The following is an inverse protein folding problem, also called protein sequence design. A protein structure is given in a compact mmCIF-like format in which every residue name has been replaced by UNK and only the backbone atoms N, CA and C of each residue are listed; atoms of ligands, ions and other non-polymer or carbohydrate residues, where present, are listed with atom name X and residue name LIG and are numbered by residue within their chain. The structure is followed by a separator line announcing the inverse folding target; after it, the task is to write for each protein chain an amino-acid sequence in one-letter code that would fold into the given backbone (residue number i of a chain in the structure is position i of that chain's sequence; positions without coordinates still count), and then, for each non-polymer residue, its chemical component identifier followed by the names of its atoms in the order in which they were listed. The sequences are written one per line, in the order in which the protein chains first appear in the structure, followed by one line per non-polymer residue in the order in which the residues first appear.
data_IF_054527447467
#
_entry.id   IF_054527447467
#
_cell.length_a   1.000
_cell.length_b   1.000
_cell.length_c   1.000
_cell.angle_alpha   90.00
_cell.angle_beta   90.00
_cell.angle_gamma   90.00
#
_symmetry.space_group_name_H-M   'P 1'
#
loop_
_entity.id
_entity.type
_entity.pdbx_description
1 polymer ?
#
# COMPACT_ATOMS: atom_id res chain seq x y z
N UNK A 1 91.62 -32.85 36.70
CA UNK A 1 91.18 -32.27 35.62
C UNK A 1 90.11 -31.11 35.20
N UNK A 2 89.78 -29.74 35.42
CA UNK A 2 88.75 -28.94 35.62
C UNK A 2 88.29 -28.70 34.51
N UNK A 3 87.05 -28.82 33.70
CA UNK A 3 86.11 -28.33 32.69
C UNK A 3 85.96 -27.19 32.84
N UNK A 4 86.47 -26.00 31.88
CA UNK A 4 85.94 -24.88 32.48
C UNK A 4 84.71 -24.46 31.18
N UNK A 5 83.30 -24.26 32.14
CA UNK A 5 82.24 -23.64 31.05
C UNK A 5 82.50 -22.45 30.84
N UNK A 6 82.43 -22.11 29.47
CA UNK A 6 82.40 -20.91 29.42
C UNK A 6 80.45 -20.40 29.25
N UNK A 7 81.16 -19.06 29.83
CA UNK A 7 79.32 -18.50 29.75
C UNK A 7 79.30 -17.45 28.12
N UNK A 8 78.29 -17.96 27.70
CA UNK A 8 78.39 -17.27 26.61
C UNK A 8 76.85 -15.90 26.81
N UNK A 9 77.97 -14.74 26.62
CA UNK A 9 76.81 -13.48 26.87
C UNK A 9 75.57 -13.57 26.11
N UNK A 10 74.33 -12.35 27.03
CA UNK A 10 73.25 -12.63 26.38
C UNK A 10 73.32 -11.31 25.55
N UNK A 11 72.45 -11.69 24.77
CA UNK A 11 72.36 -10.15 23.97
C UNK A 11 71.62 -9.36 24.07
N UNK A 12 72.55 -7.92 24.33
CA UNK A 12 71.44 -6.88 24.68
C UNK A 12 71.00 -6.28 23.35
N UNK A 13 69.90 -6.21 23.80
CA UNK A 13 68.84 -5.51 22.82
C UNK A 13 68.57 -4.57 23.04
N UNK A 14 69.43 -3.83 21.90
CA UNK A 14 70.24 -2.16 21.70
C UNK A 14 68.43 -1.84 20.89
N UNK A 15 67.32 -1.34 21.62
CA UNK A 15 66.21 -0.58 21.76
C UNK A 15 66.17 0.58 22.55
N UNK A 16 66.69 1.72 21.02
CA UNK A 16 66.64 3.46 21.65
C UNK A 16 65.22 3.80 22.23
N UNK A 17 65.77 4.01 23.29
CA UNK A 17 65.08 4.75 24.10
C UNK A 17 64.63 6.01 24.10
N UNK A 18 63.65 6.57 22.98
CA UNK A 18 63.37 7.95 22.98
C UNK A 18 62.89 8.07 24.38
N UNK A 19 63.74 9.76 25.17
CA UNK A 19 62.89 10.54 26.11
C UNK A 19 61.54 10.84 25.41
N UNK A 20 61.10 10.68 26.57
CA UNK A 20 59.56 11.10 26.58
C UNK A 20 59.36 12.51 26.95
N UNK A 21 58.40 12.85 26.34
CA UNK A 21 58.02 14.41 26.38
C UNK A 21 57.88 14.61 27.91
N UNK A 22 57.92 16.30 28.33
CA UNK A 22 57.65 16.57 29.53
C UNK A 22 56.33 16.32 29.34
N UNK A 23 55.63 16.79 28.60
CA UNK A 23 54.00 17.00 28.78
C UNK A 23 53.66 15.34 29.19
N UNK A 24 53.87 14.59 28.56
CA UNK A 24 53.79 13.15 28.98
C UNK A 24 53.89 12.70 30.61
N UNK A 25 55.48 13.08 30.86
CA UNK A 25 56.00 12.55 32.21
C UNK A 25 54.96 13.36 33.78
N UNK A 26 54.53 14.85 32.85
CA UNK A 26 53.74 15.82 33.86
C UNK A 26 52.17 14.95 34.42
N UNK A 27 51.61 14.51 32.79
CA UNK A 27 50.52 13.94 32.83
C UNK A 27 50.66 12.20 33.81
N UNK A 28 52.01 11.47 34.02
CA UNK A 28 52.40 9.94 34.76
C UNK A 28 52.36 10.85 36.21
N UNK A 29 52.99 12.17 36.63
CA UNK A 29 53.23 12.04 37.52
C UNK A 29 51.64 12.51 38.28
N UNK A 30 50.52 13.40 37.37
CA UNK A 30 49.57 14.14 37.99
C UNK A 30 48.51 12.33 38.16
N UNK A 31 48.69 11.40 37.26
CA UNK A 31 47.79 10.27 37.52
C UNK A 31 48.23 9.59 38.79
N UNK A 32 49.62 9.51 38.90
CA UNK A 32 50.12 8.82 40.34
C UNK A 32 49.58 9.43 41.44
N UNK A 33 49.73 10.72 41.21
CA UNK A 33 49.18 11.97 42.32
C UNK A 33 47.29 11.22 43.05
N UNK A 34 46.52 11.41 41.63
CA UNK A 34 44.86 10.89 41.85
C UNK A 34 45.15 9.70 41.94
N UNK A 35 46.02 8.71 41.33
CA UNK A 35 45.84 7.36 42.23
C UNK A 35 45.81 6.92 43.45
N UNK A 36 47.12 7.86 43.92
CA UNK A 36 47.16 7.59 45.77
C UNK A 36 46.38 8.51 46.57
N UNK A 37 46.13 9.85 46.12
CA UNK A 37 44.88 10.58 47.19
C UNK A 37 43.75 10.81 46.30
N UNK A 38 43.17 10.74 45.07
CA UNK A 38 41.75 10.91 43.95
C UNK A 38 40.26 10.10 44.84
N UNK A 39 39.22 10.41 45.10
CA UNK A 39 38.41 9.75 45.91
C UNK A 39 37.84 8.97 44.37
N UNK A 40 37.75 8.05 45.05
CA UNK A 40 36.61 6.74 44.10
C UNK A 40 35.21 7.25 43.46
N UNK A 41 35.14 7.34 42.22
CA UNK A 41 33.78 7.63 42.14
C UNK A 41 33.48 6.94 40.88
N UNK A 42 31.87 7.00 40.46
CA UNK A 42 31.22 6.39 39.00
C UNK A 42 32.42 6.02 38.38
N UNK A 43 31.88 4.95 37.33
CA UNK A 43 33.24 4.35 36.46
C UNK A 43 32.95 5.45 35.10
N UNK A 44 34.12 6.31 34.82
CA UNK A 44 33.40 6.90 33.56
C UNK A 44 33.78 5.56 32.15
N UNK A 45 33.32 5.82 31.06
CA UNK A 45 32.98 4.64 29.77
C UNK A 45 34.29 4.13 29.99
N UNK A 46 35.46 5.00 29.73
CA UNK A 46 36.67 4.09 29.55
C UNK A 46 37.27 3.49 30.97
N UNK A 47 36.84 3.99 31.71
CA UNK A 47 37.14 2.78 33.12
C UNK A 47 36.33 1.69 33.29
N UNK A 48 35.05 1.80 33.02
CA UNK A 48 33.76 0.68 33.20
C UNK A 48 34.38 -0.34 32.17
N UNK A 49 34.67 -0.16 30.43
CA UNK A 49 35.34 -0.79 29.89
C UNK A 49 36.32 -1.67 30.09
N UNK A 50 37.19 -1.51 30.75
CA UNK A 50 38.45 -1.93 31.14
C UNK A 50 38.47 -2.23 32.49
N UNK A 51 37.14 -2.25 33.21
CA UNK A 51 36.97 -3.34 34.76
C UNK A 51 38.07 -2.59 35.47
N UNK A 52 38.26 -0.64 35.41
CA UNK A 52 39.47 -0.23 36.47
C UNK A 52 38.31 0.75 37.17
N UNK A 53 39.35 0.90 38.13
CA UNK A 53 38.88 1.85 39.08
C UNK A 53 38.78 3.43 38.68
N UNK A 54 37.52 4.17 39.09
CA UNK A 54 38.20 5.73 38.24
C UNK A 54 38.24 6.58 39.62
N UNK A 55 39.19 6.83 39.83
CA UNK A 55 39.92 7.83 40.56
C UNK A 55 39.47 9.47 40.07
N UNK A 56 39.47 10.59 40.91
CA UNK A 56 39.55 11.63 40.70
C UNK A 56 39.64 12.53 41.64
N UNK A 57 40.46 13.57 41.42
CA UNK A 57 40.84 14.42 42.26
C UNK A 57 39.73 15.41 42.73
N UNK A 58 39.95 16.37 43.47
CA UNK A 58 38.54 17.43 43.52
C UNK A 58 39.09 18.72 42.54
N UNK A 59 38.08 18.99 42.19
CA UNK A 59 38.24 20.17 41.00
C UNK A 59 38.63 19.69 39.93
N UNK A 60 39.12 18.33 39.47
CA UNK A 60 40.01 17.69 38.25
C UNK A 60 38.47 17.30 37.17
N UNK A 61 37.97 17.83 36.31
CA UNK A 61 37.04 17.20 35.73
C UNK A 61 37.22 15.72 34.62
N UNK A 62 38.27 15.22 35.10
CA UNK A 62 39.38 14.02 34.13
C UNK A 62 39.91 13.02 35.76
N UNK A 63 39.81 11.87 35.43
CA UNK A 63 39.90 10.56 36.20
C UNK A 63 41.43 10.47 36.34
N UNK A 64 42.59 9.55 36.50
CA UNK A 64 43.76 9.87 37.09
C UNK A 64 43.88 8.67 35.60
N UNK A 65 43.34 7.50 35.15
CA UNK A 65 43.15 6.68 34.14
C UNK A 65 43.22 7.92 32.68
N UNK A 66 42.42 8.75 32.48
CA UNK A 66 41.97 8.95 31.64
C UNK A 66 43.01 10.69 31.02
N UNK A 67 43.50 11.06 32.66
CA UNK A 67 44.87 11.95 32.23
C UNK A 67 46.30 11.12 31.55
N UNK A 68 46.40 10.25 32.31
CA UNK A 68 47.39 9.05 31.70
C UNK A 68 47.15 8.91 30.10
N UNK A 69 46.15 8.50 30.37
CA UNK A 69 46.09 8.29 28.71
C UNK A 69 46.18 8.91 27.47
N UNK A 70 45.60 10.96 28.22
CA UNK A 70 45.36 11.88 27.92
C UNK A 70 44.02 12.00 26.79
N UNK A 71 43.14 11.20 27.35
CA UNK A 71 41.84 11.41 26.84
C UNK A 71 40.70 12.45 27.43
N UNK A 72 40.03 12.03 26.95
CA UNK A 72 38.80 12.94 27.14
C UNK A 72 37.78 11.97 28.51
N UNK A 73 37.28 12.33 29.92
CA UNK A 73 36.75 11.77 30.71
C UNK A 73 35.20 12.39 30.68
N UNK A 74 33.99 11.37 30.48
CA UNK A 74 33.20 11.28 30.82
C UNK A 74 32.40 11.23 32.28
N UNK A 75 33.78 10.89 33.18
CA UNK A 75 32.66 10.86 34.77
C UNK A 75 32.57 11.36 35.73
N UNK A 76 32.41 13.08 35.33
CA UNK A 76 31.98 14.10 35.82
C UNK A 76 30.61 14.30 35.93
N UNK A 77 30.14 13.71 34.53
CA UNK A 77 28.68 14.30 33.70
C UNK A 77 28.12 12.94 33.55
N UNK A 78 28.13 11.88 34.19
CA UNK A 78 27.07 10.69 33.71
C UNK A 78 25.92 10.77 34.95
N UNK A 79 25.94 11.29 35.70
CA UNK A 79 24.43 11.48 36.69
C UNK A 79 23.68 12.63 35.48
N UNK A 80 24.41 13.63 35.04
CA UNK A 80 23.49 14.95 34.12
C UNK A 80 23.01 14.15 32.73
N UNK A 81 23.91 13.43 32.13
CA UNK A 81 23.85 12.40 31.49
C UNK A 81 22.67 11.37 31.45
N UNK A 82 22.56 10.86 32.57
CA UNK A 82 21.61 10.18 32.97
C UNK A 82 20.00 10.48 33.22
N UNK A 83 20.29 11.62 34.10
CA UNK A 83 18.97 12.49 33.83
C UNK A 83 18.19 13.08 32.62
N UNK A 84 19.07 13.62 31.63
CA UNK A 84 18.51 13.76 30.36
C UNK A 84 18.33 12.41 29.50
N UNK A 85 18.81 11.81 29.70
CA UNK A 85 18.43 9.91 29.19
C UNK A 85 16.73 9.53 29.71
N UNK A 86 17.09 9.91 30.95
CA UNK A 86 15.37 9.66 31.66
C UNK A 86 14.12 10.43 31.39
N UNK A 87 14.83 11.56 31.51
CA UNK A 87 13.90 12.37 31.03
C UNK A 87 13.44 12.07 29.47
N UNK A 88 14.35 11.79 28.66
CA UNK A 88 14.10 11.45 27.15
C UNK A 88 13.46 10.35 26.74
N UNK A 89 13.58 9.35 27.77
CA UNK A 89 12.66 8.54 27.74
C UNK A 89 11.57 8.18 28.19
N UNK A 90 11.22 9.06 29.59
CA UNK A 90 9.89 9.42 29.74
C UNK A 90 9.07 9.88 28.68
N UNK A 91 9.62 11.33 27.65
CA UNK A 91 9.28 12.15 26.91
C UNK A 91 8.62 10.44 25.62
N UNK A 92 9.76 9.61 25.35
CA UNK A 92 9.07 8.59 24.42
C UNK A 92 8.04 8.01 24.49
N UNK A 93 7.78 7.40 25.61
CA UNK A 93 6.97 6.39 26.46
C UNK A 93 5.51 7.46 26.80
N UNK A 94 5.64 8.43 27.00
CA UNK A 94 4.28 9.31 26.47
C UNK A 94 3.75 9.80 25.23
N UNK A 95 4.86 9.69 24.45
CA UNK A 95 4.96 10.16 22.74
C UNK A 95 3.95 8.31 22.03
N UNK A 96 4.71 7.35 22.56
CA UNK A 96 4.42 5.80 22.31
C UNK A 96 3.01 5.78 22.84
N UNK A 97 2.61 5.73 23.90
CA UNK A 97 1.09 6.13 24.71
C UNK A 97 -0.01 6.82 23.39
N UNK A 98 0.51 7.88 23.38
CA UNK A 98 -0.24 8.93 22.52
C UNK A 98 -0.59 8.60 21.12
N UNK A 99 0.61 7.64 20.69
CA UNK A 99 0.47 6.99 18.90
C UNK A 99 -0.38 5.85 19.46
N UNK A 100 -0.22 4.94 20.40
CA UNK A 100 -1.24 3.87 20.62
C UNK A 100 -2.92 4.10 20.59
N UNK A 101 -3.22 4.56 21.09
CA UNK A 101 -4.31 5.75 21.22
C UNK A 101 -4.82 6.14 19.87
N UNK A 102 -4.20 6.82 19.32
CA UNK A 102 -4.13 7.29 17.79
C UNK A 102 -4.71 5.73 17.02
N UNK A 103 -3.67 5.00 17.15
CA UNK A 103 -4.11 3.30 16.62
C UNK A 103 -5.35 2.77 16.49
N UNK A 104 -5.95 3.02 17.86
CA UNK A 104 -7.17 2.53 18.87
C UNK A 104 -8.29 3.03 17.93
N UNK A 105 -8.15 4.63 17.33
CA UNK A 105 -9.35 5.29 17.09
C UNK A 105 -9.32 5.13 15.42
N UNK A 106 -7.72 4.89 14.96
CA UNK A 106 -7.81 4.40 13.54
C UNK A 106 -8.39 2.83 13.44
N UNK A 107 -8.46 1.87 14.24
CA UNK A 107 -8.87 0.75 14.54
C UNK A 107 -10.37 0.62 14.24
N UNK A 108 -10.78 1.02 15.16
CA UNK A 108 -12.38 1.17 15.13
C UNK A 108 -13.18 1.98 14.03
N UNK A 109 -12.26 2.97 13.24
CA UNK A 109 -13.11 3.77 12.12
C UNK A 109 -12.59 2.61 10.74
N UNK A 110 -11.71 1.73 10.79
CA UNK A 110 -11.31 0.78 10.12
C UNK A 110 -12.76 -0.38 9.96
N UNK A 111 -13.13 -0.72 11.54
CA UNK A 111 -13.68 -1.73 11.39
C UNK A 111 -15.14 -1.09 10.62
N UNK A 112 -15.62 0.06 11.32
CA UNK A 112 -16.81 0.56 10.74
C UNK A 112 -17.06 0.87 9.57
N UNK A 113 -15.94 1.22 8.81
CA UNK A 113 -15.53 1.08 7.08
C UNK A 113 -15.69 -0.10 6.35
N UNK A 114 -14.94 -1.35 6.91
CA UNK A 114 -15.34 -2.09 6.37
C UNK A 114 -16.52 -3.20 6.88
N UNK A 115 -17.39 -2.37 8.29
CA UNK A 115 -18.92 -3.12 8.58
C UNK A 115 -19.72 -2.33 7.12
N UNK A 116 -19.59 -1.00 6.35
CA UNK A 116 -20.36 -0.38 5.53
C UNK A 116 -19.74 -0.78 4.32
N UNK A 117 -18.77 -1.17 3.77
CA UNK A 117 -18.31 -2.18 2.84
C UNK A 117 -19.03 -3.42 2.56
N UNK A 118 -18.96 -4.19 3.52
CA UNK A 118 -19.85 -5.40 4.07
C UNK A 118 -21.25 -5.15 3.28
N UNK A 119 -22.00 -4.11 4.18
CA UNK A 119 -23.12 -3.84 3.57
C UNK A 119 -23.75 -3.45 2.39
N UNK A 120 -23.04 -2.55 1.82
CA UNK A 120 -22.63 -2.23 0.19
C UNK A 120 -22.61 -3.44 -0.86
N UNK A 121 -21.49 -4.06 -0.55
CA UNK A 121 -21.49 -5.58 -1.23
C UNK A 121 -22.80 -6.40 -1.31
N UNK A 122 -23.57 -6.49 0.08
CA UNK A 122 -24.60 -7.27 -0.22
C UNK A 122 -25.90 -6.75 -0.82
N UNK A 123 -25.84 -5.32 -0.08
CA UNK A 123 -26.80 -4.70 -1.34
C UNK A 123 -26.79 -4.84 -2.69
N UNK A 124 -25.43 -4.77 -3.27
CA UNK A 124 -25.11 -4.83 -4.69
C UNK A 124 -25.57 -5.81 -5.16
N UNK A 125 -25.32 -6.98 -4.63
CA UNK A 125 -25.83 -8.53 -5.19
C UNK A 125 -27.42 -8.50 -4.48
N UNK A 126 -28.00 -7.72 -3.77
CA UNK A 126 -29.29 -8.16 -3.68
C UNK A 126 -30.69 -6.98 -5.27
N UNK A 127 -29.28 -6.29 -5.36
CA UNK A 127 -29.97 -5.73 -6.46
C UNK A 127 -29.64 -6.21 -7.71
N UNK A 128 -28.43 -6.23 -8.16
CA UNK A 128 -27.97 -7.87 -9.16
C UNK A 128 -29.15 -9.16 -9.58
N UNK A 129 -29.87 -9.53 -8.34
CA UNK A 129 -30.31 -10.97 -8.08
C UNK A 129 -31.68 -10.18 -8.53
N UNK A 130 -32.17 -9.27 -8.05
CA UNK A 130 -33.58 -8.29 -8.49
C UNK A 130 -33.34 -8.09 -9.81
N UNK A 131 -32.70 -7.45 -10.23
CA UNK A 131 -32.62 -7.38 -11.82
C UNK A 131 -32.59 -8.56 -12.75
N UNK A 132 -31.63 -9.19 -12.20
CA UNK A 132 -31.52 -10.94 -13.21
C UNK A 132 -33.32 -11.68 -12.77
N UNK A 133 -34.07 -10.99 -12.33
CA UNK A 133 -35.03 -11.84 -11.64
C UNK A 133 -36.39 -11.45 -12.45
N UNK A 134 -35.86 -9.74 -12.64
CA UNK A 134 -37.12 -8.94 -13.16
C UNK A 134 -36.57 -8.93 -14.84
N UNK A 135 -35.58 -9.03 -15.21
CA UNK A 135 -35.11 -9.36 -16.60
C UNK A 135 -35.67 -11.02 -17.17
N UNK A 136 -35.69 -11.63 -15.98
CA UNK A 136 -36.47 -13.24 -16.34
C UNK A 136 -37.71 -13.28 -16.63
N UNK A 137 -38.55 -12.58 -15.85
CA UNK A 137 -40.00 -12.62 -15.80
C UNK A 137 -40.40 -11.54 -16.88
N UNK A 138 -39.46 -10.31 -17.69
CA UNK A 138 -39.93 -9.96 -18.77
C UNK A 138 -39.82 -10.65 -20.07
N UNK A 139 -38.83 -11.61 -20.03
CA UNK A 139 -38.39 -12.37 -21.12
C UNK A 139 -39.56 -13.28 -21.14
N UNK A 140 -39.92 -13.58 -20.26
CA UNK A 140 -41.29 -14.98 -20.31
C UNK A 140 -42.44 -14.56 -20.43
N UNK A 141 -42.88 -13.03 -20.38
CA UNK A 141 -44.10 -12.14 -20.38
C UNK A 141 -44.35 -11.92 -22.07
N UNK A 142 -43.02 -11.16 -22.54
CA UNK A 142 -42.47 -11.32 -24.33
C UNK A 142 -42.68 -12.59 -24.75
N UNK A 143 -42.15 -13.97 -24.34
CA UNK A 143 -42.12 -15.52 -25.18
C UNK A 143 -43.71 -15.38 -24.72
N UNK A 144 -44.39 -15.14 -23.93
CA UNK A 144 -46.32 -15.49 -23.90
C UNK A 144 -46.74 -14.82 -24.88
N UNK A 145 -46.60 -13.19 -24.70
CA UNK A 145 -47.45 -12.52 -25.79
C UNK A 145 -47.02 -12.81 -27.24
N UNK A 146 -45.88 -13.53 -28.14
CA UNK A 146 -45.48 -14.11 -29.36
C UNK A 146 -46.12 -15.48 -29.04
N UNK A 147 -46.65 -15.82 -28.00
CA UNK A 147 -47.54 -17.01 -28.64
C UNK A 147 -48.49 -16.73 -28.59
N UNK A 148 -48.90 -15.94 -27.99
CA UNK A 148 -50.82 -15.69 -27.99
C UNK A 148 -50.88 -14.63 -29.22
N UNK A 149 -50.60 -14.11 -29.66
CA UNK A 149 -50.00 -14.08 -30.97
C UNK A 149 -49.96 -15.16 -31.95
N UNK A 150 -50.81 -15.29 -33.28
CA UNK A 150 -50.43 -15.97 -33.59
C UNK A 150 -50.10 -15.88 -34.85
N UNK A 151 -48.51 -15.39 -34.73
CA UNK A 151 -47.97 -14.76 -35.74
C UNK A 151 -46.42 -16.20 -35.72
N UNK A 152 -46.50 -17.32 -35.16
CA UNK A 152 -45.40 -17.90 -34.78
C UNK A 152 -46.20 -19.40 -35.53
N UNK A 153 -47.14 -19.84 -35.59
CA UNK A 153 -47.42 -21.09 -36.41
C UNK A 153 -48.52 -21.30 -37.09
N UNK A 154 -48.98 -20.68 -38.10
CA UNK A 154 -50.12 -21.18 -39.25
C UNK A 154 -49.59 -20.17 -40.53
N UNK A 155 -48.79 -20.65 -41.30
CA UNK A 155 -48.58 -18.81 -42.19
C UNK A 155 -49.89 -19.36 -43.16
N UNK A 156 -50.40 -20.90 -42.91
CA UNK A 156 -52.23 -20.89 -43.61
C UNK A 156 -52.75 -20.04 -43.05
N UNK A 157 -53.03 -20.38 -42.23
CA UNK A 157 -54.31 -19.11 -40.79
C UNK A 157 -54.08 -17.74 -41.56
N UNK A 158 -53.16 -17.51 -41.48
CA UNK A 158 -53.31 -15.84 -41.90
C UNK A 158 -53.42 -15.46 -43.63
N UNK A 159 -53.43 -16.11 -44.70
CA UNK A 159 -53.63 -16.36 -45.60
C UNK A 159 -54.77 -16.28 -46.21
N UNK A 160 -55.83 -17.04 -45.38
CA UNK A 160 -57.13 -17.77 -44.80
C UNK A 160 -57.60 -16.90 -44.52
N UNK A 161 -57.31 -15.75 -43.58
CA UNK A 161 -57.62 -14.54 -43.55
C UNK A 161 -57.71 -13.34 -43.92
N UNK A 162 -56.54 -13.27 -44.32
CA UNK A 162 -56.43 -12.10 -45.80
C UNK A 162 -57.56 -12.68 -46.81
N UNK A 163 -57.06 -13.37 -47.23
CA UNK A 163 -58.16 -13.84 -48.54
C UNK A 163 -59.93 -14.12 -48.32
N UNK A 164 -60.39 -14.07 -46.87
CA UNK A 164 -62.12 -13.36 -46.27
C UNK A 164 -61.78 -12.01 -46.15
N UNK A 165 -60.95 -11.72 -45.68
CA UNK A 165 -60.96 -9.90 -45.49
C UNK A 165 -60.90 -9.32 -47.23
N UNK A 166 -60.14 -9.85 -47.93
CA UNK A 166 -60.32 -9.49 -49.40
C UNK A 166 -61.53 -9.56 -49.81
N UNK A 167 -62.02 -11.12 -49.93
CA UNK A 167 -63.46 -11.29 -50.21
C UNK A 167 -64.27 -10.29 -50.03
N UNK A 168 -64.43 -10.48 -48.10
CA UNK A 168 -65.23 -9.31 -48.11
C UNK A 168 -65.24 -7.96 -48.56
N UNK A 169 -64.03 -7.25 -48.63
CA UNK A 169 -64.17 -6.06 -49.22
C UNK A 169 -64.25 -6.02 -50.48
N UNK A 170 -64.28 -6.77 -51.24
CA UNK A 170 -64.67 -7.09 -53.05
C UNK A 170 -66.14 -7.65 -52.76
N UNK A 171 -66.59 -7.96 -51.75
CA UNK A 171 -68.44 -8.31 -51.87
C UNK A 171 -69.17 -6.76 -51.40
N UNK A 172 -68.45 -5.99 -50.34
CA UNK A 172 -68.69 -4.66 -50.08
C UNK A 172 -68.92 -3.57 -51.09
N UNK A 173 -68.28 -4.09 -52.36
CA UNK A 173 -67.84 -3.33 -53.56
C UNK A 173 -66.57 -2.63 -53.52
N UNK A 174 -65.43 -2.58 -52.97
CA UNK A 174 -64.22 -2.38 -52.62
C UNK A 174 -63.61 -3.28 -53.78
N UNK A 175 -63.77 -3.21 -55.08
CA UNK A 175 -63.22 -3.88 -55.92
C UNK A 175 -62.15 -3.04 -56.59
N UNK A 176 -60.82 -3.40 -56.63
CA UNK A 176 -59.82 -3.26 -57.59
C UNK A 176 -59.48 -1.53 -57.51
N UNK A 177 -58.46 -1.56 -56.95
CA UNK A 177 -57.34 0.02 -57.15
C UNK A 177 -58.28 0.93 -56.39
N UNK A 178 -58.07 1.71 -55.35
CA UNK A 178 -57.82 2.52 -54.58
C UNK A 178 -56.85 3.63 -55.59
N UNK A 179 -57.65 4.18 -56.82
CA UNK A 179 -56.61 5.42 -56.94
C UNK A 179 -55.89 6.10 -55.86
N UNK A 180 -54.93 5.94 -55.45
CA UNK A 180 -54.76 7.46 -54.44
C UNK A 180 -54.58 8.55 -54.47
N UNK A 181 -53.86 8.94 -55.96
CA UNK A 181 -54.14 10.13 -56.87
C UNK A 181 -55.06 11.01 -56.79
N UNK A 182 -56.22 10.46 -56.42
CA UNK A 182 -57.71 11.17 -56.53
C UNK A 182 -58.21 11.03 -54.91
N UNK A 183 -57.19 10.81 -54.25
CA UNK A 183 -57.69 11.32 -52.76
C UNK A 183 -56.22 12.64 -52.48
N UNK A 184 -55.75 12.94 -53.32
CA UNK A 184 -55.30 14.41 -53.40
C UNK A 184 -54.20 14.01 -52.87
N UNK A 185 -53.59 12.90 -52.87
CA UNK A 185 -52.11 12.34 -52.68
C UNK A 185 -51.51 11.93 -54.24
N UNK A 186 -51.33 13.62 -54.91
CA UNK A 186 -50.58 13.75 -55.93
C UNK A 186 -49.09 13.08 -56.02
N UNK A 187 -48.31 12.91 -57.50
CA UNK A 187 -47.79 11.93 -58.17
C UNK A 187 -46.13 12.13 -57.23
N UNK A 188 -46.13 12.11 -55.91
CA UNK A 188 -44.77 12.13 -55.04
C UNK A 188 -44.40 10.95 -54.22
N UNK A 189 -44.73 10.29 -54.61
CA UNK A 189 -44.65 8.49 -54.51
C UNK A 189 -44.49 7.65 -55.87
N UNK A 190 -45.19 8.47 -56.63
CA UNK A 190 -44.12 7.37 -58.03
C UNK A 190 -42.99 7.39 -58.74
N UNK A 191 -41.72 7.90 -57.70
CA UNK A 191 -40.48 7.93 -57.99
C UNK A 191 -39.96 6.94 -57.73
N UNK A 192 -40.58 6.40 -56.17
CA UNK A 192 -40.26 5.11 -55.65
C UNK A 192 -40.34 3.63 -56.59
N UNK A 193 -39.36 3.69 -57.36
CA UNK A 193 -38.51 2.64 -58.46
C UNK A 193 -39.14 1.20 -57.08
N UNK A 194 -39.59 0.16 -58.05
CA UNK A 194 -39.87 -1.02 -57.78
C UNK A 194 -38.90 -1.85 -56.66
N UNK A 195 -40.18 -2.56 -55.06
CA UNK A 195 -39.20 -2.65 -54.19
C UNK A 195 -38.38 -4.13 -54.64
N UNK A 196 -37.23 -3.93 -54.45
CA UNK A 196 -36.23 -4.97 -55.17
C UNK A 196 -37.08 -6.60 -54.13
N UNK A 197 -37.20 -7.48 -54.71
CA UNK A 197 -37.38 -8.53 -54.21
C UNK A 197 -36.69 -9.25 -53.44
N UNK A 198 -36.45 -10.16 -52.64
CA UNK A 198 -35.49 -10.62 -51.46
C UNK A 198 -34.54 -11.68 -52.30
N UNK A 199 -33.46 -11.94 -52.01
CA UNK A 199 -32.24 -12.84 -52.57
C UNK A 199 -30.96 -12.22 -53.37
N UNK A 200 -30.20 -11.50 -52.98
CA UNK A 200 -29.05 -11.63 -52.91
C UNK A 200 -27.73 -11.24 -51.31
N UNK A 201 -27.76 -12.31 -50.87
CA UNK A 201 -26.60 -12.87 -50.51
C UNK A 201 -24.87 -11.58 -50.42
N UNK A 202 -24.76 -11.94 -48.79
CA UNK A 202 -23.42 -11.96 -48.34
C UNK A 202 -22.17 -11.17 -48.35
N UNK A 203 -21.82 -11.25 -47.13
CA UNK A 203 -20.66 -10.34 -47.47
C UNK A 203 -20.43 -8.73 -47.73
N UNK A 204 -19.77 -7.68 -46.76
CA UNK A 204 -18.43 -8.12 -46.15
C UNK A 204 -18.22 -7.25 -45.16
N UNK A 205 -17.28 -7.38 -44.04
CA UNK A 205 -16.79 -6.44 -42.85
C UNK A 205 -16.09 -4.97 -43.78
N UNK A 206 -16.52 -3.81 -42.40
CA UNK A 206 -14.87 -3.59 -42.02
C UNK A 206 -14.95 -1.83 -41.96
N UNK A 207 -14.74 -1.58 -41.04
CA UNK A 207 -13.55 -0.36 -40.45
C UNK A 207 -14.36 1.39 -40.74
N UNK A 208 -14.16 2.20 -40.15
CA UNK A 208 -12.99 3.05 -39.29
C UNK A 208 -13.71 4.37 -38.64
N UNK A 209 -13.84 4.27 -37.05
CA UNK A 209 -11.83 4.88 -36.87
C UNK A 209 -11.36 6.24 -37.07
N UNK A 210 -11.17 7.07 -36.63
CA UNK A 210 -10.95 8.55 -36.76
C UNK A 210 -11.99 9.29 -36.17
#
# INVERSE_FOLDING_TARGET
MLLLQADVPAAISSRVIKRSSAKTDQRKALAALIDSEGEIKMPCTGCFKRHLVCKTAPGSSRCGECIRRGRSCDGVSVVSALEKALAEQKKREAEIEDAEMELEVLQTKLATALGRLSRLRKMRKAAKARGEELFARGIRQLDEEDVVLPLGGDNLSLEAQEANVVQDLQEWGASGVVDWSSLGFGEEFSDLGPVPGDDILGATAGSSGS
#
